data_IF_610410313515
#
_entry.id   IF_610410313515
#
_cell.length_a   1.000
_cell.length_b   1.000
_cell.length_c   1.000
_cell.angle_alpha   90.00
_cell.angle_beta   90.00
_cell.angle_gamma   90.00
#
_symmetry.space_group_name_H-M   'P 1'
#
loop_
_entity.id
_entity.type
_entity.pdbx_description
1 polymer ?
#
# COMPACT_ATOMS: atom_id res chain seq x y z
N UNK A 1 -42.61 29.59 1.70
CA UNK A 1 -42.06 30.83 1.37
C UNK A 1 -40.57 30.27 2.61
N UNK A 2 -40.06 29.48 1.99
CA UNK A 2 -38.92 28.94 3.59
C UNK A 2 -37.33 29.20 3.32
N UNK A 3 -37.30 30.93 3.43
CA UNK A 3 -36.07 31.42 3.89
C UNK A 3 -35.22 30.44 4.69
N UNK A 4 -34.23 30.46 3.25
CA UNK A 4 -32.90 29.60 3.64
C UNK A 4 -31.97 30.74 3.96
N UNK A 5 -31.34 30.37 5.33
CA UNK A 5 -30.23 31.24 6.13
C UNK A 5 -28.56 30.35 5.20
N UNK A 6 -28.45 31.23 4.64
CA UNK A 6 -26.78 30.77 4.02
C UNK A 6 -26.06 31.72 5.45
N UNK A 7 -25.56 30.48 5.88
CA UNK A 7 -23.85 30.85 6.41
C UNK A 7 -22.83 31.00 5.89
N UNK A 8 -22.21 32.26 6.38
CA UNK A 8 -20.67 32.72 5.64
C UNK A 8 -19.43 31.52 5.87
N UNK A 9 -18.98 31.29 4.73
CA UNK A 9 -18.09 30.69 4.58
C UNK A 9 -16.85 31.28 5.69
N UNK A 10 -16.16 30.91 6.61
CA UNK A 10 -14.82 31.66 6.91
C UNK A 10 -13.77 30.98 6.39
N UNK A 11 -12.85 32.25 5.52
CA UNK A 11 -12.00 31.90 4.61
C UNK A 11 -10.49 31.04 6.08
N UNK A 12 -10.06 30.26 5.71
CA UNK A 12 -8.71 29.49 6.65
C UNK A 12 -7.80 30.78 6.60
N UNK A 13 -7.17 31.05 7.77
CA UNK A 13 -5.96 32.08 7.77
C UNK A 13 -5.35 31.78 6.64
N UNK A 14 -4.14 32.76 6.06
CA UNK A 14 -3.21 32.40 5.36
C UNK A 14 -1.94 31.52 5.90
N UNK A 15 -1.61 30.53 5.18
CA UNK A 15 -0.30 29.69 5.88
C UNK A 15 0.75 30.81 5.69
N UNK A 16 1.58 31.17 6.66
CA UNK A 16 2.62 32.12 6.88
C UNK A 16 3.17 32.60 8.39
N UNK A 17 2.23 32.47 9.46
CA UNK A 17 2.91 33.37 10.39
C UNK A 17 2.63 31.87 11.98
N UNK A 18 3.66 31.54 11.96
CA UNK A 18 3.48 30.67 13.52
C UNK A 18 5.10 30.27 14.32
N UNK A 19 5.67 30.87 13.42
CA UNK A 19 7.65 30.94 14.80
C UNK A 19 7.96 32.33 15.23
N UNK A 20 7.19 33.42 14.87
CA UNK A 20 7.53 34.20 15.75
C UNK A 20 7.23 34.62 16.88
N UNK A 21 5.63 33.77 17.55
CA UNK A 21 4.76 34.45 18.51
C UNK A 21 5.46 33.70 19.88
N UNK A 22 6.46 32.53 19.76
CA UNK A 22 7.20 31.96 20.87
C UNK A 22 8.69 32.26 20.98
N UNK A 23 9.00 33.35 20.35
CA UNK A 23 10.15 34.13 20.23
C UNK A 23 10.40 35.11 21.47
N UNK A 24 8.81 36.02 21.26
CA UNK A 24 9.20 37.13 22.26
C UNK A 24 8.64 36.62 23.99
N UNK A 25 8.46 35.57 24.25
CA UNK A 25 8.46 34.62 25.97
C UNK A 25 9.77 35.07 25.97
N UNK A 26 10.65 34.51 25.73
CA UNK A 26 12.09 34.10 25.74
C UNK A 26 12.94 35.44 26.69
N UNK A 27 12.55 36.48 26.46
CA UNK A 27 13.19 37.57 26.79
C UNK A 27 12.14 38.73 28.34
N UNK A 28 11.45 38.36 28.78
CA UNK A 28 11.17 38.79 29.97
C UNK A 28 11.94 38.19 31.27
N UNK A 29 12.78 38.26 31.56
CA UNK A 29 13.75 37.76 32.19
C UNK A 29 12.64 37.28 33.93
N UNK A 30 12.56 35.89 33.94
CA UNK A 30 12.78 35.75 35.38
C UNK A 30 12.56 33.77 35.24
N UNK A 31 12.88 33.29 34.36
CA UNK A 31 13.34 32.18 34.42
C UNK A 31 15.00 31.53 35.16
N UNK A 32 14.35 30.95 36.75
CA UNK A 32 15.84 30.30 37.17
C UNK A 32 15.86 28.87 36.48
N UNK A 33 16.44 28.69 36.01
CA UNK A 33 16.66 27.21 35.62
C UNK A 33 16.27 26.15 36.62
N UNK A 34 15.84 25.29 36.32
CA UNK A 34 15.55 24.22 37.63
C UNK A 34 17.20 24.19 38.58
N UNK A 35 17.44 24.19 39.57
CA UNK A 35 18.57 23.30 39.86
C UNK A 35 19.02 21.57 39.70
N UNK A 36 19.52 21.44 39.22
CA UNK A 36 19.81 20.43 38.43
C UNK A 36 20.22 19.60 39.94
N UNK A 37 19.28 18.85 40.39
CA UNK A 37 19.05 18.00 41.35
C UNK A 37 19.80 16.79 40.95
N UNK A 38 21.34 16.55 41.33
CA UNK A 38 21.97 15.77 41.66
C UNK A 38 21.65 14.45 41.73
N UNK A 39 20.12 13.68 41.53
CA UNK A 39 19.49 12.49 41.57
C UNK A 39 20.31 11.34 40.62
N UNK A 40 21.52 11.00 40.85
CA UNK A 40 22.27 9.86 40.73
C UNK A 40 21.45 8.97 41.30
N UNK A 41 20.24 8.43 40.75
CA UNK A 41 19.54 7.50 41.35
C UNK A 41 20.45 6.16 40.81
N UNK A 42 21.09 5.61 41.35
CA UNK A 42 21.39 4.17 41.11
C UNK A 42 20.81 3.34 40.52
N UNK A 43 20.32 3.26 39.33
CA UNK A 43 19.98 2.49 38.59
C UNK A 43 20.58 0.75 38.82
N UNK A 44 19.79 0.37 39.34
CA UNK A 44 19.44 -1.23 40.01
C UNK A 44 19.62 -2.21 39.02
N UNK A 45 20.89 -2.79 38.29
CA UNK A 45 20.39 -3.40 37.27
C UNK A 45 19.50 -4.94 37.69
N UNK A 46 18.51 -4.53 36.17
CA UNK A 46 17.44 -5.49 36.06
C UNK A 46 17.89 -6.85 36.81
N UNK A 47 16.83 -7.21 37.22
CA UNK A 47 17.04 -9.32 37.24
C UNK A 47 17.29 -9.68 35.77
N UNK A 48 17.35 -11.08 35.20
CA UNK A 48 17.76 -11.63 34.11
C UNK A 48 15.75 -11.72 34.04
N UNK A 49 15.46 -12.59 35.57
CA UNK A 49 13.52 -12.39 35.01
C UNK A 49 12.74 -11.05 34.80
N UNK A 50 13.47 -10.16 35.14
CA UNK A 50 12.53 -8.91 34.55
C UNK A 50 12.30 -8.36 33.35
N UNK A 51 14.40 -8.77 32.92
CA UNK A 51 14.27 -8.69 31.45
C UNK A 51 13.34 -9.42 30.51
N UNK A 52 13.18 -10.63 30.93
CA UNK A 52 12.27 -11.82 30.07
C UNK A 52 11.18 -11.61 30.40
N UNK A 53 10.38 -10.91 31.68
CA UNK A 53 9.23 -10.60 31.05
C UNK A 53 8.60 -9.59 30.34
N UNK A 54 9.72 -8.64 30.51
CA UNK A 54 9.78 -7.19 29.20
C UNK A 54 9.58 -7.72 27.88
N UNK A 55 10.46 -8.84 27.47
CA UNK A 55 10.69 -9.10 26.83
C UNK A 55 9.58 -10.18 26.03
N UNK A 56 9.16 -10.79 26.46
CA UNK A 56 7.50 -11.50 26.16
C UNK A 56 6.83 -10.39 25.88
N UNK A 57 6.37 -9.14 27.05
CA UNK A 57 5.48 -8.31 26.93
C UNK A 57 5.17 -7.88 25.83
N UNK A 58 6.79 -7.17 25.04
CA UNK A 58 7.23 -6.52 24.38
C UNK A 58 6.60 -7.14 22.71
N UNK A 59 6.71 -8.37 22.47
CA UNK A 59 6.89 -9.97 22.02
C UNK A 59 5.44 -9.85 21.14
N UNK A 60 4.66 -9.82 22.73
CA UNK A 60 3.08 -9.77 23.16
C UNK A 60 2.47 -8.74 22.15
N UNK A 61 2.76 -8.25 22.41
CA UNK A 61 2.15 -6.62 22.01
C UNK A 61 2.14 -6.52 20.03
N UNK A 62 3.82 -6.59 19.92
CA UNK A 62 3.98 -6.48 18.47
C UNK A 62 3.58 -7.56 18.30
N UNK A 63 3.01 -9.40 18.24
CA UNK A 63 2.12 -10.28 17.61
C UNK A 63 0.61 -9.52 17.89
N UNK A 64 -0.15 -8.98 18.54
CA UNK A 64 -1.36 -8.45 18.65
C UNK A 64 -1.69 -6.95 17.36
N UNK A 65 -0.24 -6.41 17.55
CA UNK A 65 -0.48 -5.31 16.76
C UNK A 65 -0.16 -5.70 15.04
N UNK A 66 0.57 -6.81 14.83
CA UNK A 66 0.54 -7.19 13.43
C UNK A 66 -0.77 -8.17 13.12
N UNK A 67 -1.78 -9.01 14.05
CA UNK A 67 -2.87 -9.08 13.83
C UNK A 67 -4.09 -8.36 13.26
N UNK A 68 -3.82 -7.57 14.56
CA UNK A 68 -4.71 -5.72 14.22
C UNK A 68 -4.49 -5.84 12.58
N UNK A 69 -2.91 -5.27 12.41
CA UNK A 69 -2.82 -4.85 10.72
C UNK A 69 -3.40 -5.61 9.73
N UNK A 70 -3.17 -7.31 9.90
CA UNK A 70 -3.86 -8.21 9.07
C UNK A 70 -5.56 -8.23 9.12
N UNK A 71 -6.09 -7.99 9.86
CA UNK A 71 -7.46 -8.16 10.13
C UNK A 71 -8.07 -7.07 9.36
N UNK A 72 -7.34 -5.60 10.07
CA UNK A 72 -7.73 -4.36 9.44
C UNK A 72 -7.68 -3.94 8.36
N UNK A 73 -6.45 -5.03 7.34
CA UNK A 73 -6.48 -4.61 5.70
C UNK A 73 -7.76 -5.63 5.42
N UNK A 74 -7.40 -6.88 5.29
CA UNK A 74 -8.79 -8.01 5.57
C UNK A 74 -9.82 -7.26 5.21
N UNK A 75 -10.64 -6.37 6.02
CA UNK A 75 -11.51 -6.16 6.09
C UNK A 75 -11.78 -4.92 5.37
N UNK A 76 -10.98 -4.19 5.58
CA UNK A 76 -11.00 -3.20 4.22
C UNK A 76 -10.85 -3.72 2.58
N UNK A 77 -10.57 -4.67 2.10
CA UNK A 77 -10.23 -5.29 1.30
C UNK A 77 -12.41 -6.14 1.09
N UNK A 78 -12.27 -6.76 1.56
CA UNK A 78 -13.64 -7.68 1.76
C UNK A 78 -14.40 -6.30 1.70
N UNK A 79 -14.51 -5.44 2.33
CA UNK A 79 -15.72 -3.49 2.52
C UNK A 79 -15.26 -3.63 -0.15
N UNK A 80 -14.37 -3.48 0.26
CA UNK A 80 -14.33 -2.62 -1.01
C UNK A 80 -14.46 -3.82 -2.89
N UNK A 81 -13.61 -5.26 -2.41
CA UNK A 81 -14.42 -6.08 -2.89
C UNK A 81 -14.74 -7.47 -3.22
N UNK A 82 -15.51 -7.00 -2.00
CA UNK A 82 -16.23 -8.37 -1.29
C UNK A 82 -16.66 -9.27 -2.24
N UNK A 83 -17.65 -8.31 -3.36
CA UNK A 83 -18.72 -9.08 -4.48
C UNK A 83 -17.53 -9.95 -5.50
N UNK A 84 -16.30 -9.63 -5.26
CA UNK A 84 -15.49 -10.57 -6.04
C UNK A 84 -14.60 -11.80 -5.32
N UNK A 85 -14.20 -11.22 -3.73
CA UNK A 85 -13.90 -12.15 -3.38
C UNK A 85 -14.64 -12.88 -2.64
N UNK A 86 -14.22 -14.51 -2.78
CA UNK A 86 -15.37 -15.72 -1.82
C UNK A 86 -14.97 -15.31 -0.47
N UNK A 87 -16.29 -15.25 0.57
CA UNK A 87 -16.78 -14.87 2.18
C UNK A 87 -15.83 -15.99 2.72
N UNK A 88 -15.20 -17.15 2.41
CA UNK A 88 -14.69 -18.07 3.38
C UNK A 88 -12.71 -17.68 3.12
N UNK A 89 -12.43 -16.46 1.76
CA UNK A 89 -11.24 -16.07 1.84
C UNK A 89 -11.06 -15.38 2.50
N UNK A 90 -9.42 -15.70 3.59
CA UNK A 90 -9.19 -14.16 4.46
C UNK A 90 -7.84 -14.44 5.26
N UNK A 91 -7.43 -13.60 5.14
CA UNK A 91 -5.67 -13.01 5.03
C UNK A 91 -4.88 -13.83 6.39
N UNK A 92 -5.79 -14.11 7.42
CA UNK A 92 -5.49 -14.04 9.01
C UNK A 92 -4.40 -15.32 8.95
N UNK A 93 -4.58 -16.50 7.85
CA UNK A 93 -3.84 -17.16 8.13
C UNK A 93 -2.68 -17.73 6.72
N UNK A 94 -2.74 -16.31 6.06
CA UNK A 94 -1.76 -16.26 5.32
C UNK A 94 -0.83 -15.29 5.42
N UNK A 95 -0.55 -14.47 6.21
CA UNK A 95 0.60 -13.54 6.75
C UNK A 95 1.31 -13.79 7.40
N UNK A 96 2.39 -13.57 7.04
CA UNK A 96 3.86 -13.57 7.63
C UNK A 96 4.61 -12.66 8.05
N UNK A 97 4.81 -12.24 9.15
CA UNK A 97 5.83 -10.95 9.28
C UNK A 97 6.99 -11.77 9.47
N UNK A 98 8.09 -11.23 9.00
CA UNK A 98 9.55 -11.42 9.09
C UNK A 98 10.64 -10.61 9.58
N UNK A 99 11.42 -10.63 10.16
CA UNK A 99 12.43 -10.06 10.96
C UNK A 99 13.64 -10.08 8.87
N UNK A 100 14.25 -8.89 8.84
CA UNK A 100 14.54 -8.72 7.77
C UNK A 100 15.93 -9.28 7.24
N UNK A 101 16.50 -9.96 8.23
CA UNK A 101 17.89 -11.19 7.69
C UNK A 101 16.69 -12.59 7.20
N UNK A 102 15.82 -12.92 7.51
CA UNK A 102 14.93 -13.73 7.17
C UNK A 102 13.99 -13.39 6.13
N UNK A 103 13.81 -12.76 5.93
CA UNK A 103 13.18 -12.18 4.62
C UNK A 103 13.62 -12.24 3.15
N UNK A 104 15.36 -11.33 3.73
CA UNK A 104 16.17 -10.88 2.70
C UNK A 104 16.65 -12.54 2.29
N UNK A 105 16.91 -13.35 3.50
CA UNK A 105 17.05 -14.65 2.92
C UNK A 105 16.15 -15.64 2.17
N UNK A 106 14.74 -15.41 2.60
CA UNK A 106 13.49 -16.32 1.79
C UNK A 106 13.63 -15.59 0.48
N UNK A 107 13.71 -14.45 0.29
CA UNK A 107 13.27 -13.63 -1.08
C UNK A 107 14.15 -14.10 -2.35
N UNK A 108 15.46 -13.83 -1.58
CA UNK A 108 16.81 -14.85 -2.31
C UNK A 108 17.06 -16.41 -2.82
N UNK A 109 16.82 -16.72 -2.10
CA UNK A 109 15.97 -18.52 -2.10
C UNK A 109 15.32 -18.62 -3.39
N UNK A 110 14.16 -17.81 -3.27
CA UNK A 110 13.09 -17.73 -4.08
C UNK A 110 12.97 -17.80 -5.74
N UNK A 111 13.52 -15.86 -5.46
CA UNK A 111 14.82 -14.98 -6.25
C UNK A 111 15.32 -14.99 -6.57
N UNK A 112 16.48 -15.68 -7.13
CA UNK A 112 17.89 -15.14 -6.66
C UNK A 112 18.55 -14.11 -7.63
N UNK A 113 17.02 -13.86 -8.73
CA UNK A 113 17.80 -12.49 -9.83
C UNK A 113 17.19 -11.07 -9.53
N UNK A 114 16.36 -11.20 -8.12
CA UNK A 114 16.28 -9.89 -7.83
C UNK A 114 16.89 -8.85 -7.15
N UNK A 115 17.45 -8.07 -8.28
CA UNK A 115 18.29 -7.05 -7.83
C UNK A 115 18.37 -6.14 -6.97
N UNK A 116 17.58 -6.05 -6.29
CA UNK A 116 17.29 -4.57 -5.26
C UNK A 116 16.77 -5.47 -3.97
N UNK A 117 16.62 -6.77 -3.91
CA UNK A 117 15.90 -6.74 -2.30
C UNK A 117 15.85 -6.00 -1.23
N UNK A 118 16.44 -5.49 -0.66
CA UNK A 118 16.34 -4.37 -0.22
C UNK A 118 15.03 -3.85 -0.05
N UNK A 119 14.60 -3.39 -1.11
CA UNK A 119 13.27 -2.54 -1.82
C UNK A 119 11.82 -3.17 -1.88
N UNK A 120 12.42 -4.09 -1.39
CA UNK A 120 11.21 -5.43 -1.34
C UNK A 120 10.20 -5.43 0.41
N UNK A 121 9.00 -5.09 0.13
CA UNK A 121 8.56 -4.78 1.69
C UNK A 121 7.63 -6.30 1.93
N UNK A 122 7.21 -6.62 0.69
CA UNK A 122 6.39 -8.05 0.79
C UNK A 122 6.78 -8.53 -0.56
N UNK A 123 6.21 -10.31 -0.54
CA UNK A 123 5.51 -10.58 -1.16
C UNK A 123 4.37 -11.86 -0.94
N UNK A 124 3.50 -11.97 -2.20
CA UNK A 124 2.77 -13.49 -2.33
C UNK A 124 3.50 -14.03 -3.06
N UNK A 125 3.69 -15.53 -2.53
CA UNK A 125 4.10 -16.77 -2.82
C UNK A 125 2.78 -17.59 -3.61
N UNK A 126 2.31 -17.76 -4.75
CA UNK A 126 1.27 -18.22 -5.14
C UNK A 126 1.59 -19.87 -5.62
N UNK A 127 3.00 -20.27 -4.36
CA UNK A 127 3.32 -21.94 -4.23
C UNK A 127 2.63 -22.75 -3.41
N UNK A 128 2.43 -21.64 -2.13
CA UNK A 128 2.29 -22.26 -0.89
C UNK A 128 0.52 -21.11 -0.73
N UNK A 129 0.76 -20.11 -1.34
CA UNK A 129 -0.62 -19.35 -1.40
C UNK A 129 -0.04 -18.47 0.43
N UNK A 130 1.02 -18.14 0.26
CA UNK A 130 1.51 -16.99 1.63
C UNK A 130 1.47 -15.96 1.21
N UNK A 131 1.56 -15.01 2.33
CA UNK A 131 2.11 -13.32 1.64
C UNK A 131 3.26 -13.56 2.97
N UNK A 132 4.72 -13.25 2.63
CA UNK A 132 5.82 -12.81 3.42
C UNK A 132 5.84 -10.84 3.61
N UNK A 133 5.81 -10.28 4.73
CA UNK A 133 6.34 -9.16 4.99
C UNK A 133 7.47 -8.90 5.88
N UNK A 134 8.27 -7.89 5.32
CA UNK A 134 9.61 -7.19 5.77
C UNK A 134 9.12 -6.22 7.14
N UNK A 135 9.44 -7.49 8.13
CA UNK A 135 8.25 -6.74 9.71
C UNK A 135 9.09 -5.19 10.06
N UNK A 136 10.62 -5.03 9.58
CA UNK A 136 11.21 -4.30 9.62
C UNK A 136 11.52 -2.73 9.22
N UNK A 137 10.35 -3.28 8.24
CA UNK A 137 10.23 -1.94 6.76
C UNK A 137 8.45 -1.26 7.21
N UNK A 138 8.81 -0.01 6.98
CA UNK A 138 7.63 0.94 7.07
C UNK A 138 6.62 0.37 6.20
N UNK A 139 5.19 0.78 6.29
CA UNK A 139 4.44 0.76 5.01
C UNK A 139 3.76 -0.32 5.33
N UNK A 140 3.79 -1.41 6.27
CA UNK A 140 2.91 -2.78 5.95
C UNK A 140 1.61 -3.18 6.11
N UNK A 141 1.14 -2.06 6.96
CA UNK A 141 -0.70 -1.96 6.05
C UNK A 141 -1.07 -2.19 4.41
N UNK A 142 -0.55 -0.98 4.20
CA UNK A 142 -0.41 -1.13 2.54
C UNK A 142 0.33 -2.14 1.46
N UNK A 143 1.83 -3.10 2.39
CA UNK A 143 1.73 -3.95 1.88
C UNK A 143 0.60 -5.10 1.94
N UNK A 144 0.32 -5.31 3.14
CA UNK A 144 -1.38 -6.27 3.67
C UNK A 144 -1.94 -6.04 2.12
N UNK A 145 -2.32 -4.89 2.28
CA UNK A 145 -3.17 -5.13 1.17
C UNK A 145 -2.76 -5.24 -0.21
N UNK A 146 -2.05 -4.80 -0.46
CA UNK A 146 -1.43 -5.15 -1.85
C UNK A 146 -0.80 -6.51 -2.46
N UNK A 147 -0.55 -7.47 -1.26
CA UNK A 147 0.42 -8.99 -1.41
C UNK A 147 -1.31 -9.83 -1.16
N UNK A 148 -2.39 -9.09 -0.43
CA UNK A 148 -3.60 -9.43 -0.36
C UNK A 148 -4.32 -9.72 -1.36
N UNK A 149 -4.26 -8.41 -2.07
CA UNK A 149 -4.76 -8.58 -3.45
C UNK A 149 -4.58 -9.49 -4.55
N UNK A 150 -3.05 -9.44 -4.70
CA UNK A 150 -2.41 -10.58 -5.09
C UNK A 150 -2.83 -11.92 -4.86
N UNK A 151 -3.25 -12.13 -3.72
CA UNK A 151 -3.85 -13.52 -3.76
C UNK A 151 -5.15 -13.90 -3.27
N UNK A 152 -6.29 -12.81 -3.93
CA UNK A 152 -7.55 -12.74 -4.07
C UNK A 152 -7.59 -12.77 -5.35
N UNK A 153 -6.56 -11.96 -6.48
CA UNK A 153 -6.58 -12.39 -7.75
C UNK A 153 -6.06 -13.79 -8.41
N UNK A 154 -6.82 -13.81 -9.54
CA UNK A 154 -6.45 -14.76 -10.92
C UNK A 154 -4.92 -14.09 -11.01
N UNK A 155 -4.49 -15.26 -11.50
CA UNK A 155 -2.83 -15.04 -11.96
C UNK A 155 -2.89 -14.23 -13.60
N UNK A 156 -3.97 -13.25 -13.65
CA UNK A 156 -3.75 -12.11 -14.84
C UNK A 156 -2.27 -11.83 -15.60
N UNK A 157 -1.17 -11.90 -14.77
CA UNK A 157 -0.39 -11.63 -15.54
C UNK A 157 0.35 -12.38 -16.85
N UNK A 158 -0.03 -13.81 -16.73
CA UNK A 158 -0.06 -14.59 -17.79
C UNK A 158 -0.74 -14.36 -19.13
N UNK A 159 -1.83 -12.95 -19.08
CA UNK A 159 -2.89 -12.35 -20.39
C UNK A 159 -2.08 -11.22 -20.55
N UNK A 160 -1.85 -10.83 -18.96
CA UNK A 160 -1.44 -9.25 -19.32
C UNK A 160 -0.27 -8.67 -18.86
N UNK A 161 0.22 -9.53 -18.53
CA UNK A 161 2.46 -9.69 -18.16
C UNK A 161 2.36 -9.00 -16.63
N UNK A 162 3.34 -8.99 -16.04
CA UNK A 162 3.82 -8.78 -14.68
C UNK A 162 3.48 -7.54 -14.66
N UNK A 163 3.88 -6.80 -15.49
CA UNK A 163 3.78 -5.05 -15.48
C UNK A 163 1.93 -4.45 -15.50
N UNK A 164 1.49 -5.09 -15.91
CA UNK A 164 0.22 -4.65 -15.93
C UNK A 164 -0.32 -5.27 -14.54
N UNK A 165 0.14 -6.29 -14.30
CA UNK A 165 -0.58 -6.96 -13.03
C UNK A 165 -0.34 -6.25 -11.25
N UNK A 166 0.72 -5.85 -11.55
CA UNK A 166 1.07 -4.93 -10.64
C UNK A 166 0.87 -3.28 -10.49
N UNK A 167 0.37 -3.18 -11.96
CA UNK A 167 0.15 -1.42 -12.32
C UNK A 167 -1.72 -1.66 -11.54
N UNK A 168 -1.85 -2.73 -11.25
CA UNK A 168 -3.53 -2.74 -11.36
C UNK A 168 -3.86 -3.37 -10.06
N UNK A 169 -2.73 -4.17 -9.31
CA UNK A 169 -2.76 -4.14 -7.76
C UNK A 169 -2.56 -2.68 -6.82
N UNK A 170 -1.82 -2.51 -7.32
CA UNK A 170 -1.23 -0.52 -6.90
C UNK A 170 -2.18 0.10 -7.21
N UNK A 171 -3.23 0.32 -8.09
CA UNK A 171 -4.04 0.84 -8.70
C UNK A 171 -5.28 0.83 -7.66
N UNK A 172 -6.01 -0.73 -7.15
CA UNK A 172 -6.57 -1.42 -6.33
C UNK A 172 -5.98 -0.74 -4.82
N UNK A 173 -4.90 -1.13 -4.63
CA UNK A 173 -4.32 -0.90 -3.35
C UNK A 173 -4.77 0.63 -2.73
N UNK A 174 -4.02 1.61 -3.81
CA UNK A 174 -4.51 2.55 -3.49
C UNK A 174 -6.29 3.48 -3.41
N UNK A 175 -6.76 2.59 -3.79
CA UNK A 175 -8.34 2.72 -3.59
C UNK A 175 -8.78 2.36 -2.28
N UNK A 176 -7.87 1.33 -1.75
CA UNK A 176 -8.90 0.91 -0.38
C UNK A 176 -7.46 1.43 0.55
N UNK A 177 -6.43 2.15 0.53
CA UNK A 177 -5.81 2.63 1.69
C UNK A 177 -5.71 4.23 1.76
N UNK A 178 -6.72 4.51 3.06
CA UNK A 178 -7.00 5.56 4.03
C UNK A 178 -6.07 6.63 3.86
N UNK A 179 -4.78 6.63 3.45
CA UNK A 179 -3.86 7.55 3.52
C UNK A 179 -2.50 7.08 2.57
N UNK A 180 -2.02 7.97 1.65
CA UNK A 180 -1.29 7.72 0.55
C UNK A 180 0.45 7.82 1.42
N UNK A 181 0.67 6.97 2.04
CA UNK A 181 1.87 7.05 2.77
C UNK A 181 3.23 6.81 2.14
N UNK A 182 3.28 6.30 1.21
CA UNK A 182 4.72 5.76 0.16
C UNK A 182 4.53 5.77 -1.30
N UNK A 183 5.10 6.28 -1.71
CA UNK A 183 5.19 5.97 -3.26
C UNK A 183 5.39 5.15 -3.60
N UNK A 184 4.91 4.48 -4.77
CA UNK A 184 5.64 2.54 -5.06
C UNK A 184 6.43 3.07 -6.37
N UNK A 185 7.00 1.52 -6.06
CA UNK A 185 8.10 1.41 -7.41
C UNK A 185 7.03 1.57 -8.71
N UNK A 186 6.17 1.63 -8.67
CA UNK A 186 4.54 1.32 -9.66
C UNK A 186 3.99 2.56 -10.53
N UNK A 187 4.64 3.43 -10.44
CA UNK A 187 3.67 4.55 -10.64
C UNK A 187 3.50 5.09 -12.11
N UNK A 188 4.23 4.31 -12.75
CA UNK A 188 3.82 4.56 -14.33
C UNK A 188 2.88 3.26 -15.20
N UNK A 189 2.93 2.18 -14.25
CA UNK A 189 1.96 1.39 -13.97
C UNK A 189 0.82 1.61 -13.86
N UNK A 190 0.47 2.80 -12.90
CA UNK A 190 -0.77 2.50 -11.88
C UNK A 190 -1.15 3.61 -13.33
N UNK A 191 -0.68 4.77 -13.23
CA UNK A 191 -1.11 5.61 -14.16
C UNK A 191 -1.70 5.00 -15.29
N UNK A 192 -0.93 4.10 -15.94
CA UNK A 192 -1.15 3.48 -17.47
C UNK A 192 -3.01 2.27 -16.75
N UNK A 193 -2.75 1.83 -15.81
CA UNK A 193 -4.47 1.31 -15.45
C UNK A 193 -5.36 1.76 -14.71
N UNK A 194 -4.84 3.54 -14.28
CA UNK A 194 -6.25 4.38 -14.13
C UNK A 194 -6.62 5.10 -15.52
N UNK A 195 -5.75 5.43 -16.55
CA UNK A 195 -6.04 6.07 -17.81
C UNK A 195 -7.17 4.64 -18.40
N UNK A 196 -6.63 3.77 -18.26
CA UNK A 196 -7.24 2.43 -19.12
C UNK A 196 -8.99 2.55 -18.28
N UNK A 197 -8.90 2.49 -16.46
CA UNK A 197 -10.09 2.71 -16.35
C UNK A 197 -11.34 3.78 -16.18
N UNK A 198 -10.69 5.01 -16.75
CA UNK A 198 -11.11 6.38 -16.98
C UNK A 198 -11.62 6.29 -18.93
N UNK A 199 -11.46 4.85 -19.25
CA UNK A 199 -11.89 4.36 -20.67
C UNK A 199 -12.74 3.42 -20.35
N UNK A 200 -12.68 2.15 -19.52
CA UNK A 200 -13.75 0.94 -19.46
C UNK A 200 -14.25 0.94 -18.14
N UNK A 201 -13.99 1.83 -17.60
CA UNK A 201 -14.67 1.79 -15.92
C UNK A 201 -13.99 1.25 -15.29
N UNK A 202 -14.07 1.81 -13.93
CA UNK A 202 -13.63 -0.12 -12.77
C UNK A 202 -13.89 -1.29 -12.73
N UNK A 203 -15.55 -1.09 -12.69
CA UNK A 203 -15.58 -2.58 -12.61
C UNK A 203 -15.31 -3.57 -13.72
N UNK A 204 -15.32 -3.07 -14.84
CA UNK A 204 -14.25 -4.11 -16.09
C UNK A 204 -12.99 -4.15 -15.67
N UNK A 205 -12.30 -3.45 -14.79
CA UNK A 205 -11.23 -3.59 -14.54
C UNK A 205 -10.85 -5.19 -13.26
N UNK A 206 -11.74 -4.59 -12.20
CA UNK A 206 -12.07 -5.32 -11.26
C UNK A 206 -12.47 -6.96 -11.78
N UNK A 207 -13.37 -7.10 -12.26
CA UNK A 207 -13.72 -7.86 -12.79
C UNK A 207 -12.68 -8.79 -13.96
N UNK A 208 -12.02 -8.07 -14.69
CA UNK A 208 -10.85 -9.04 -15.39
C UNK A 208 -9.73 -9.47 -14.06
N UNK A 209 -9.55 -8.02 -13.28
CA UNK A 209 -8.64 -8.25 -12.19
C UNK A 209 -8.94 -9.79 -11.59
N UNK A 210 -9.75 -10.10 -10.47
CA UNK A 210 -10.27 -10.98 -10.06
C UNK A 210 -10.79 -12.25 -10.62
N UNK A 211 -11.45 -12.37 -11.82
CA UNK A 211 -11.90 -13.55 -12.29
C UNK A 211 -10.70 -13.97 -13.84
N UNK A 212 -10.11 -12.86 -14.20
CA UNK A 212 -9.18 -13.70 -15.18
C UNK A 212 -9.59 -13.56 -16.37
N UNK A 213 -10.48 -13.00 -16.55
CA UNK A 213 -11.64 -13.22 -17.73
C UNK A 213 -11.14 -11.65 -18.75
N UNK A 214 -10.66 -11.55 -19.37
CA UNK A 214 -9.96 -10.86 -20.66
C UNK A 214 -10.85 -9.93 -21.46
N UNK A 215 -11.67 -10.69 -21.94
CA UNK A 215 -12.36 -10.61 -23.01
C UNK A 215 -13.31 -9.58 -22.86
N UNK A 216 -13.45 -9.52 -21.77
CA UNK A 216 -14.45 -7.79 -21.77
C UNK A 216 -13.72 -6.32 -21.62
N UNK A 217 -12.71 -6.56 -21.09
CA UNK A 217 -11.55 -5.38 -21.18
C UNK A 217 -11.05 -5.60 -22.74
N UNK A 218 -10.61 -6.47 -23.37
CA UNK A 218 -10.51 -6.25 -24.28
C UNK A 218 -11.82 -5.72 -25.32
N UNK A 219 -12.29 -6.28 -25.29
CA UNK A 219 -13.50 -5.96 -26.36
C UNK A 219 -14.07 -4.52 -26.03
N UNK A 220 -13.79 -4.20 -24.95
CA UNK A 220 -14.05 -2.49 -24.38
C UNK A 220 -13.07 -1.71 -24.92
N UNK A 221 -11.97 -2.14 -24.88
CA UNK A 221 -10.45 -1.15 -25.55
C UNK A 221 -10.37 -1.26 -26.47
N UNK A 222 -10.62 -2.27 -27.28
CA UNK A 222 -10.53 -2.38 -28.57
C UNK A 222 -11.60 -1.81 -29.20
N UNK A 223 -12.43 -1.65 -28.92
CA UNK A 223 -13.77 -1.00 -29.22
C UNK A 223 -14.01 0.31 -29.66
N UNK A 224 -12.87 0.94 -28.07
CA UNK A 224 -12.67 2.33 -28.38
C UNK A 224 -11.28 2.84 -29.09
N UNK A 225 -10.63 2.10 -29.31
CA UNK A 225 -8.80 2.51 -29.46
C UNK A 225 -8.52 1.95 -30.69
N UNK A 226 -9.21 1.07 -31.02
CA UNK A 226 -8.66 0.01 -32.75
C UNK A 226 -8.35 -1.28 -32.19
N UNK A 227 -8.80 -1.89 -33.34
CA UNK A 227 -8.03 -3.62 -32.52
C UNK A 227 -6.82 -3.48 -32.52
N UNK A 228 -6.61 -4.79 -31.48
CA UNK A 228 -5.00 -4.72 -30.90
C UNK A 228 -4.75 -3.90 -29.63
N UNK A 229 -5.47 -3.02 -29.57
CA UNK A 229 -5.24 -1.82 -28.88
C UNK A 229 -4.41 -2.24 -27.36
N UNK A 230 -5.46 -3.16 -26.88
CA UNK A 230 -5.20 -3.39 -25.54
C UNK A 230 -3.77 -4.41 -25.74
N UNK A 231 -3.61 -5.27 -26.33
CA UNK A 231 -2.51 -6.33 -26.24
C UNK A 231 -1.34 -5.07 -27.07
N UNK A 232 -1.61 -3.99 -27.69
CA UNK A 232 -0.51 -3.13 -28.35
C UNK A 232 0.06 -2.32 -26.61
N UNK A 233 -1.19 -1.83 -25.68
CA UNK A 233 -0.66 -1.24 -24.60
C UNK A 233 0.26 -2.35 -23.77
N UNK A 234 -0.50 -3.45 -23.57
CA UNK A 234 -0.01 -4.48 -23.02
C UNK A 234 1.87 -4.37 -23.33
N UNK A 235 1.97 -4.56 -24.19
CA UNK A 235 3.42 -5.37 -24.61
C UNK A 235 4.10 -4.03 -24.79
N UNK A 236 3.70 -2.58 -24.73
CA UNK A 236 4.27 -1.63 -24.18
C UNK A 236 4.81 -1.05 -23.00
N UNK A 237 3.81 -1.25 -22.04
CA UNK A 237 4.15 -1.56 -20.77
C UNK A 237 5.30 -2.26 -20.24
N UNK A 238 4.94 -3.76 -20.71
CA UNK A 238 6.03 -4.62 -20.17
C UNK A 238 7.27 -4.45 -21.18
N UNK A 239 7.79 -3.45 -22.12
CA UNK A 239 8.72 -3.00 -22.28
C UNK A 239 9.32 -2.00 -21.40
N UNK A 240 8.59 -1.23 -20.69
CA UNK A 240 8.51 -0.04 -19.83
C UNK A 240 8.06 1.19 -21.05
N UNK A 241 7.46 1.34 -22.30
CA UNK A 241 7.23 2.24 -23.05
C UNK A 241 6.30 3.00 -22.62
N UNK A 242 5.85 3.22 -21.48
CA UNK A 242 4.36 3.77 -20.92
C UNK A 242 4.13 5.45 -21.77
N UNK A 243 5.24 5.96 -22.50
CA UNK A 243 4.78 6.95 -23.19
C UNK A 243 3.85 6.86 -24.48
N UNK A 244 4.46 6.03 -24.95
CA UNK A 244 3.72 5.16 -26.22
C UNK A 244 2.35 4.69 -25.80
N UNK A 245 2.46 4.05 -24.56
CA UNK A 245 1.05 3.55 -24.05
C UNK A 245 0.04 4.77 -23.40
N UNK A 246 0.54 5.63 -23.10
CA UNK A 246 -0.26 6.57 -23.01
C UNK A 246 -1.00 7.61 -24.48
N UNK A 247 0.11 7.17 -25.27
CA UNK A 247 -0.39 7.74 -26.43
C UNK A 247 -1.72 7.20 -27.46
N UNK A 248 -1.60 5.82 -27.11
CA UNK A 248 -2.62 4.91 -27.91
C UNK A 248 -3.91 4.97 -26.72
N UNK A 249 -3.89 4.94 -25.12
CA UNK A 249 -4.85 5.42 -24.40
C UNK A 249 -5.62 6.35 -24.77
N UNK A 250 -4.69 7.48 -25.23
CA UNK A 250 -5.50 8.76 -25.33
C UNK A 250 -6.04 9.09 -26.93
N UNK A 251 -5.57 8.28 -28.15
CA UNK A 251 -5.82 8.37 -29.20
C UNK A 251 -6.43 7.42 -30.36
N UNK A 252 -6.41 6.36 -29.74
CA UNK A 252 -6.48 4.87 -30.39
C UNK A 252 -5.30 4.81 -31.19
N UNK A 253 -5.23 3.73 -31.92
CA UNK A 253 -4.44 3.13 -33.27
C UNK A 253 -5.10 3.98 -34.19
#
# INVERSE_FOLDING_TARGET
>A
MSEHIEKPIEKPPPAGESWESHRRLAEAGDFQPPVESNEQAALTPRSEAQEKILQAEDYQIETESQQMLVESGDQQLHKDYGEFIPPEQHLRDKVHFQENAEFQKQLLERDPTTKHPDLVLGYYNPSDGQIYINNDQPGKYRTVLHEGLHSYSVRIEQSLGERMNEGMTEYFTEQSAPFNLYESGYEQEKEIVSMLSNRVGDETLKSTYFTGDIRPLEQAVDGQLGSGALKRIRDLVEEGKYDEARVIIQRGI
#
